data_IF_447898440209
#
_entry.id   IF_447898440209
#
_cell.length_a   1.000
_cell.length_b   1.000
_cell.length_c   1.000
_cell.angle_alpha   90.00
_cell.angle_beta   90.00
_cell.angle_gamma   90.00
#
_symmetry.space_group_name_H-M   'P 1'
#
loop_
_entity.id
_entity.type
_entity.pdbx_description
1 polymer ?
#
# COMPACT_ATOMS: atom_id res chain seq x y z
N UNK A 1 -40.25 4.96 -0.11
CA UNK A 1 -39.67 4.02 0.78
C UNK A 1 -38.51 3.91 1.01
N UNK A 2 -37.77 3.89 2.00
CA UNK A 2 -36.99 4.00 2.61
C UNK A 2 -35.70 3.20 1.85
N UNK A 3 -34.84 3.67 1.46
CA UNK A 3 -33.77 3.15 0.44
C UNK A 3 -32.58 2.69 1.71
N UNK A 4 -33.10 1.54 2.98
CA UNK A 4 -31.83 1.27 3.46
C UNK A 4 -30.87 0.84 3.23
N UNK A 5 -29.62 1.43 3.06
CA UNK A 5 -28.46 0.99 2.91
C UNK A 5 -28.53 0.07 4.22
N UNK A 6 -27.70 -0.95 3.56
CA UNK A 6 -27.50 -2.40 4.75
C UNK A 6 -26.21 -1.80 5.50
N UNK A 7 -25.54 -0.58 5.14
CA UNK A 7 -24.74 -0.33 5.95
C UNK A 7 -24.27 1.60 5.80
N UNK A 8 -24.08 1.72 6.60
CA UNK A 8 -23.74 3.25 6.74
C UNK A 8 -22.51 4.24 6.00
N UNK A 9 -22.09 4.88 5.17
CA UNK A 9 -20.83 5.77 5.05
C UNK A 9 -19.97 6.00 5.93
N UNK A 10 -20.30 6.34 7.42
CA UNK A 10 -19.24 5.86 8.68
C UNK A 10 -18.92 4.38 8.60
N UNK A 11 -19.72 3.10 8.74
CA UNK A 11 -19.34 1.92 8.62
C UNK A 11 -18.41 1.35 7.58
N UNK A 12 -18.92 2.10 5.97
CA UNK A 12 -17.97 1.64 4.99
C UNK A 12 -16.44 2.32 5.08
N UNK A 13 -16.68 3.59 5.71
CA UNK A 13 -15.26 4.42 6.13
C UNK A 13 -14.18 4.03 7.29
N UNK A 14 -14.55 3.08 8.03
CA UNK A 14 -14.44 2.05 9.00
C UNK A 14 -13.76 1.02 8.53
N UNK A 15 -14.58 0.09 7.86
CA UNK A 15 -13.83 -0.91 6.50
C UNK A 15 -12.99 -0.67 5.89
N UNK A 16 -12.94 0.44 5.16
CA UNK A 16 -11.67 0.90 4.60
C UNK A 16 -10.82 1.12 4.88
N UNK A 17 -10.90 2.30 6.03
CA UNK A 17 -9.57 2.27 7.02
C UNK A 17 -9.18 0.90 7.84
N UNK A 18 -9.88 0.07 7.90
CA UNK A 18 -8.98 -1.02 8.72
C UNK A 18 -8.40 -1.51 7.19
N UNK A 19 -9.33 -1.66 6.61
CA UNK A 19 -8.16 -2.64 5.30
C UNK A 19 -7.21 -2.00 4.71
N UNK A 20 -7.01 -0.39 4.19
CA UNK A 20 -6.09 0.10 3.55
C UNK A 20 -4.79 0.41 4.94
N UNK A 21 -5.27 0.29 6.23
CA UNK A 21 -3.94 0.35 7.16
C UNK A 21 -3.38 -1.51 7.12
N UNK A 22 -4.01 -2.47 7.28
CA UNK A 22 -3.50 -3.79 6.97
C UNK A 22 -2.69 -3.95 5.95
N UNK A 23 -3.26 -3.23 4.17
CA UNK A 23 -2.95 -3.16 3.32
C UNK A 23 -1.63 -2.62 3.18
N UNK A 24 -1.43 -1.45 3.43
CA UNK A 24 0.22 -0.68 3.93
C UNK A 24 0.86 -1.10 4.28
N UNK A 25 0.45 -1.52 5.87
CA UNK A 25 1.36 -2.55 6.57
C UNK A 25 1.79 -3.94 5.73
N UNK A 26 0.81 -4.09 5.18
CA UNK A 26 1.67 -5.66 4.13
C UNK A 26 2.65 -5.06 3.46
N UNK A 27 2.24 -3.92 2.43
CA UNK A 27 2.89 -3.65 1.22
C UNK A 27 4.29 -3.02 1.95
N UNK A 28 4.10 -2.14 2.77
CA UNK A 28 5.57 -1.36 3.56
C UNK A 28 6.74 -2.31 4.09
N UNK A 29 5.67 -3.69 4.74
CA UNK A 29 6.94 -4.65 5.20
C UNK A 29 7.89 -5.33 4.00
N UNK A 30 6.93 -5.82 3.15
CA UNK A 30 7.10 -6.87 2.12
C UNK A 30 8.05 -5.91 1.18
N UNK A 31 7.55 -4.69 0.57
CA UNK A 31 8.56 -3.72 -0.02
C UNK A 31 9.88 -3.18 0.27
N UNK A 32 9.61 -2.76 1.85
CA UNK A 32 11.50 -2.76 2.82
C UNK A 32 12.13 -3.80 2.64
N UNK A 33 11.11 -5.08 2.80
CA UNK A 33 11.94 -6.50 2.40
C UNK A 33 12.95 -6.70 0.87
N UNK A 34 11.98 -6.05 0.09
CA UNK A 34 12.48 -6.50 -1.26
C UNK A 34 13.36 -5.50 -1.99
N UNK A 35 13.02 -4.00 -1.19
CA UNK A 35 13.96 -2.91 -1.55
C UNK A 35 15.55 -3.18 -1.29
N UNK A 36 15.57 -3.70 0.15
CA UNK A 36 16.59 -4.35 1.01
C UNK A 36 16.71 -5.05 0.21
N UNK A 37 17.02 -6.05 -0.35
CA UNK A 37 17.03 -7.00 -1.07
C UNK A 37 17.85 -7.19 -2.39
N UNK A 38 16.72 -6.19 -3.24
CA UNK A 38 17.57 -5.59 -4.39
C UNK A 38 18.48 -4.42 -4.33
N UNK A 39 18.67 -3.90 -3.53
CA UNK A 39 19.53 -2.72 -3.20
C UNK A 39 21.14 -3.33 -2.65
N UNK A 40 20.98 -4.31 -2.37
CA UNK A 40 22.26 -4.91 -1.55
C UNK A 40 23.17 -5.14 -2.89
N UNK A 41 24.55 -4.76 -3.11
CA UNK A 41 25.92 -5.16 -3.62
C UNK A 41 25.86 -6.68 -3.70
N UNK A 42 26.18 -7.30 -5.19
CA UNK A 42 26.27 -8.56 -4.91
C UNK A 42 28.07 -9.05 -5.79
N UNK A 43 28.53 -9.69 -5.47
CA UNK A 43 29.31 -10.05 -6.29
C UNK A 43 29.05 -11.73 -7.29
N UNK A 44 28.08 -12.29 -6.47
CA UNK A 44 27.74 -12.92 -7.47
C UNK A 44 26.56 -13.06 -8.76
N UNK A 45 27.09 -13.22 -10.06
CA UNK A 45 26.04 -13.08 -11.27
C UNK A 45 25.02 -14.17 -11.02
N UNK A 46 24.69 -15.26 -10.15
CA UNK A 46 23.31 -15.99 -9.76
C UNK A 46 22.82 -15.05 -8.91
N UNK A 47 23.18 -14.39 -8.06
CA UNK A 47 22.40 -13.54 -7.04
C UNK A 47 21.84 -12.33 -7.66
N UNK A 48 22.44 -11.43 -8.88
CA UNK A 48 22.47 -10.63 -9.36
C UNK A 48 21.46 -10.71 -10.77
N UNK A 49 20.96 -12.12 -11.57
CA UNK A 49 20.17 -12.07 -11.80
C UNK A 49 18.80 -12.63 -11.02
N UNK A 50 18.86 -13.32 -9.86
CA UNK A 50 17.68 -12.91 -8.95
C UNK A 50 16.99 -11.96 -8.43
N UNK A 51 18.06 -11.10 -8.28
CA UNK A 51 17.47 -9.53 -7.91
C UNK A 51 17.08 -9.56 -8.72
N UNK A 52 17.16 -9.14 -10.35
CA UNK A 52 16.24 -8.73 -11.67
C UNK A 52 15.36 -9.07 -11.37
N UNK A 53 15.06 -10.49 -11.88
CA UNK A 53 14.21 -11.31 -11.65
C UNK A 53 13.06 -11.07 -10.23
N UNK A 54 13.41 -10.70 -9.01
CA UNK A 54 12.42 -10.22 -7.98
C UNK A 54 12.32 -8.81 -8.31
N UNK A 55 12.96 -8.25 -8.60
CA UNK A 55 12.64 -6.47 -9.35
C UNK A 55 11.21 -6.82 -9.98
N UNK A 56 11.78 -7.57 -11.41
CA UNK A 56 11.07 -7.48 -12.33
C UNK A 56 9.07 -8.18 -11.78
N UNK A 57 9.47 -9.16 -11.16
CA UNK A 57 8.38 -9.53 -10.43
C UNK A 57 7.73 -8.83 -10.17
N UNK A 58 7.81 -8.41 -8.82
CA UNK A 58 7.41 -7.02 -7.50
C UNK A 58 6.43 -6.18 -8.64
N UNK A 59 7.25 -5.59 -10.01
CA UNK A 59 6.66 -4.95 -11.37
C UNK A 59 5.61 -4.82 -11.73
N UNK A 60 5.51 -6.22 -11.95
CA UNK A 60 4.46 -7.04 -12.94
C UNK A 60 2.96 -6.43 -12.16
N UNK A 61 2.62 -6.29 -10.60
CA UNK A 61 1.36 -5.60 -10.79
C UNK A 61 0.90 -4.03 -11.23
N UNK A 62 2.03 -3.37 -11.45
CA UNK A 62 1.81 -2.23 -12.27
C UNK A 62 1.32 -2.34 -13.63
N UNK A 63 1.58 -2.90 -14.09
CA UNK A 63 1.57 -3.59 -16.07
C UNK A 63 -0.49 -4.24 -15.70
N UNK A 64 -0.63 -4.80 -14.87
CA UNK A 64 -1.73 -5.47 -14.34
C UNK A 64 -2.78 -4.47 -13.96
N UNK A 65 -4.38 -4.28 -14.87
CA UNK A 65 -5.30 -3.96 -13.94
C UNK A 65 -5.62 -4.64 -12.91
N UNK A 66 -5.99 -3.79 -11.88
CA UNK A 66 -6.25 -3.89 -10.29
C UNK A 66 -7.74 -5.18 -10.19
N UNK A 67 -8.59 -4.89 -11.28
CA UNK A 67 -9.75 -5.26 -11.84
C UNK A 67 -9.47 -6.66 -12.11
N UNK A 68 -8.76 -7.52 -12.68
CA UNK A 68 -7.57 -8.64 -13.06
C UNK A 68 -7.45 -9.17 -11.77
N UNK A 69 -6.48 -8.57 -11.27
CA UNK A 69 -5.88 -8.97 -10.16
C UNK A 69 -7.16 -9.30 -9.24
N UNK A 70 -8.26 -8.78 -8.87
CA UNK A 70 -9.34 -8.87 -7.88
C UNK A 70 -10.42 -10.23 -8.73
N UNK A 71 -10.62 -10.06 -9.94
CA UNK A 71 -10.64 -11.05 -10.54
C UNK A 71 -10.55 -12.71 -10.68
N UNK A 72 -8.86 -12.67 -10.37
CA UNK A 72 -8.25 -13.80 -10.63
C UNK A 72 -8.08 -14.56 -9.04
N UNK A 73 -8.47 -13.47 -7.82
CA UNK A 73 -8.48 -13.79 -6.56
C UNK A 73 -9.63 -14.46 -6.30
N UNK A 74 -10.60 -14.15 -7.19
CA UNK A 74 -11.99 -14.61 -6.78
C UNK A 74 -12.02 -16.11 -7.61
N UNK A 75 -11.40 -15.96 -8.64
CA UNK A 75 -11.98 -17.84 -9.23
C UNK A 75 -10.59 -18.41 -8.75
N UNK A 76 -9.76 -18.01 -8.29
CA UNK A 76 -8.40 -18.93 -8.03
C UNK A 76 -8.73 -19.51 -6.56
N UNK A 77 -9.38 -18.53 -5.45
CA UNK A 77 -9.24 -18.30 -4.33
C UNK A 77 -10.53 -18.74 -3.54
N UNK A 78 -11.49 -19.08 -4.10
CA UNK A 78 -12.97 -19.68 -4.20
C UNK A 78 -13.38 -21.28 -4.14
N UNK A 79 -11.50 -22.11 -3.79
CA UNK A 79 -11.56 -23.76 -4.12
C UNK A 79 -11.11 -23.98 -3.19
N UNK A 80 -11.24 -24.78 -2.56
CA UNK A 80 -10.18 -26.25 -1.33
C UNK A 80 -9.02 -26.25 -2.18
N UNK A 81 -7.62 -26.20 -2.03
CA UNK A 81 -7.48 -26.00 -0.62
C UNK A 81 -7.41 -24.94 0.28
N UNK A 82 -7.16 -24.02 -0.58
CA UNK A 82 -7.36 -22.24 -0.36
C UNK A 82 -8.34 -20.86 -0.68
N UNK A 83 -9.65 -21.47 -0.38
CA UNK A 83 -11.01 -21.29 -0.06
C UNK A 83 -10.60 -20.05 0.85
N UNK A 84 -10.00 -18.65 0.49
CA UNK A 84 -9.86 -17.41 1.08
C UNK A 84 -11.13 -16.27 1.10
N UNK A 85 -12.08 -17.03 0.14
CA UNK A 85 -13.12 -16.11 -0.09
C UNK A 85 -13.44 -15.05 0.93
N UNK A 86 -14.15 -16.07 1.99
CA UNK A 86 -14.82 -15.65 3.18
C UNK A 86 -13.31 -14.80 4.25
N UNK A 87 -12.27 -14.85 3.99
CA UNK A 87 -11.39 -14.44 4.98
C UNK A 87 -11.34 -13.20 4.64
N UNK A 88 -11.48 -12.17 6.05
CA UNK A 88 -11.25 -10.82 5.99
C UNK A 88 -9.52 -10.70 5.44
N UNK A 89 -8.95 -11.46 5.64
CA UNK A 89 -7.44 -10.91 4.95
C UNK A 89 -7.26 -10.66 3.68
N UNK A 90 -8.16 -11.40 2.14
CA UNK A 90 -8.07 -11.38 1.12
C UNK A 90 -8.04 -10.20 0.01
N UNK A 91 -9.08 -9.08 0.90
CA UNK A 91 -8.95 -7.49 0.13
C UNK A 91 -7.31 -6.94 0.69
N UNK A 92 -7.26 -7.07 2.13
CA UNK A 92 -5.69 -6.00 2.49
C UNK A 92 -4.54 -7.26 1.62
N UNK A 93 -4.62 -8.06 1.49
CA UNK A 93 -3.47 -8.94 0.50
C UNK A 93 -3.80 -8.44 -0.80
N UNK A 94 -4.88 -8.24 -1.81
CA UNK A 94 -4.78 -7.52 -2.87
C UNK A 94 -4.67 -5.89 -3.26
N UNK A 95 -4.61 -5.51 -2.21
CA UNK A 95 -4.63 -3.68 -2.11
C UNK A 95 -2.60 -3.85 -1.96
N UNK A 96 -2.33 -4.38 -0.84
CA UNK A 96 -1.02 -4.39 -1.00
C UNK A 96 -0.41 -4.98 -2.05
N UNK A 97 -0.75 -5.97 -2.81
CA UNK A 97 -0.18 -6.45 -4.17
C UNK A 97 -0.21 -5.23 -5.41
N UNK A 98 -1.41 -4.50 -5.46
CA UNK A 98 -1.33 -3.15 -5.80
C UNK A 98 -0.29 -2.00 -5.43
N UNK A 99 -0.24 -1.97 -4.36
CA UNK A 99 0.51 -1.02 -3.51
C UNK A 99 1.88 -1.42 -3.42
N UNK A 100 2.42 -2.79 -3.28
CA UNK A 100 3.64 -3.23 -3.03
C UNK A 100 4.79 -2.27 -4.25
N UNK A 101 4.67 -2.72 -5.93
CA UNK A 101 5.38 -1.80 -6.61
C UNK A 101 5.87 -0.05 -6.38
N UNK A 102 5.05 0.06 -5.32
CA UNK A 102 5.19 1.61 -5.63
C UNK A 102 5.80 2.08 -3.88
N UNK A 103 5.80 1.28 -3.00
CA UNK A 103 6.83 1.04 -2.23
C UNK A 103 8.58 0.71 -2.70
N UNK A 104 8.47 -0.11 -3.26
CA UNK A 104 9.65 -0.75 -3.75
C UNK A 104 10.42 0.63 -4.81
N UNK A 105 9.73 0.63 -5.85
CA UNK A 105 9.96 2.27 -6.38
C UNK A 105 10.73 3.54 -5.76
N UNK A 106 10.00 3.52 -4.37
CA UNK A 106 10.03 5.08 -3.69
C UNK A 106 11.48 4.76 -3.20
N UNK A 107 11.68 3.13 -2.47
CA UNK A 107 12.60 2.85 -1.49
C UNK A 107 14.05 2.56 -2.12
N UNK A 108 14.03 2.13 -3.23
CA UNK A 108 15.30 1.39 -4.00
C UNK A 108 16.48 2.17 -4.71
N UNK A 109 15.62 2.98 -5.08
CA UNK A 109 16.42 4.42 -5.58
C UNK A 109 17.53 4.97 -4.18
N UNK A 110 16.64 5.22 -3.22
CA UNK A 110 17.21 5.51 -1.81
C UNK A 110 18.40 5.12 -1.27
N UNK A 111 17.66 4.01 -1.17
CA UNK A 111 18.10 2.56 -0.30
C UNK A 111 20.20 2.38 -1.15
N UNK A 112 19.81 2.53 -2.91
CA UNK A 112 21.19 2.22 -3.57
C UNK A 112 21.67 3.73 -3.54
N UNK A 113 20.87 5.25 -3.62
CA UNK A 113 22.00 6.21 -3.38
C UNK A 113 22.80 6.10 -1.88
N UNK A 114 22.52 5.36 -0.98
CA UNK A 114 23.64 5.59 -0.25
C UNK A 114 24.78 4.92 -0.33
N UNK A 115 26.03 6.24 0.28
CA UNK A 115 27.52 5.65 -0.31
C UNK A 115 28.09 4.85 0.70
N UNK A 116 28.63 3.61 -0.02
CA UNK A 116 28.95 2.65 1.21
C UNK A 116 30.19 3.23 1.90
N UNK A 117 30.92 4.04 1.42
CA UNK A 117 31.89 4.86 2.31
C UNK A 117 31.39 5.65 3.62
N UNK A 118 30.39 5.53 3.64
CA UNK A 118 29.63 6.11 5.08
C UNK A 118 29.85 5.16 6.13
N UNK A 119 29.24 3.92 5.64
CA UNK A 119 29.15 2.70 5.99
C UNK A 119 30.39 2.35 6.61
N UNK A 120 30.99 2.24 5.35
CA UNK A 120 32.97 1.97 6.02
C UNK A 120 33.28 2.30 7.25
N UNK A 121 33.37 4.08 6.89
CA UNK A 121 33.61 4.90 8.00
C UNK A 121 32.99 4.49 9.51
N UNK A 122 31.76 4.23 9.50
CA UNK A 122 31.04 3.86 10.95
C UNK A 122 31.51 2.54 11.00
N UNK A 123 31.42 1.78 10.31
CA UNK A 123 32.39 0.64 10.66
C UNK A 123 34.08 0.39 11.16
N UNK A 124 34.72 1.25 10.61
CA UNK A 124 36.26 1.49 11.50
C UNK A 124 36.25 2.13 12.55
N UNK A 125 35.02 2.70 12.96
CA UNK A 125 35.04 3.53 14.44
C UNK A 125 34.17 2.79 15.26
N UNK A 126 33.98 1.36 14.84
CA UNK A 126 34.01 -0.26 15.75
C UNK A 126 32.14 0.14 15.56
N UNK A 127 31.48 0.90 15.20
CA UNK A 127 29.81 0.44 14.88
C UNK A 127 29.80 -0.83 14.21
N UNK A 128 28.78 -1.37 14.98
CA UNK A 128 28.37 -2.90 14.84
C UNK A 128 27.31 -2.90 13.63
N UNK A 129 26.93 -3.63 12.95
CA UNK A 129 25.89 -4.33 11.70
C UNK A 129 24.82 -3.28 11.89
N UNK A 130 24.24 -3.15 13.09
CA UNK A 130 22.75 -2.40 13.46
C UNK A 130 23.08 -1.26 13.85
N UNK A 131 24.20 -0.48 14.66
CA UNK A 131 24.45 0.98 14.91
C UNK A 131 24.62 1.54 13.55
N UNK A 132 25.28 0.70 12.34
CA UNK A 132 25.38 1.50 11.12
C UNK A 132 23.79 1.51 10.27
N UNK A 133 22.93 0.73 10.68
CA UNK A 133 21.59 0.97 9.83
C UNK A 133 20.91 1.95 10.99
N UNK A 134 20.96 2.17 12.10
CA UNK A 134 20.61 3.09 12.35
C UNK A 134 21.02 4.60 12.71
N UNK A 135 22.44 4.41 12.19
CA UNK A 135 23.14 6.14 12.30
C UNK A 135 22.97 6.29 10.97
N UNK A 136 23.68 5.30 9.91
CA UNK A 136 23.39 5.99 8.67
C UNK A 136 22.77 5.99 7.88
N UNK A 137 22.09 4.47 7.57
CA UNK A 137 21.01 4.13 6.83
C UNK A 137 19.52 4.69 7.19
N UNK A 138 18.57 4.58 8.55
CA UNK A 138 17.85 5.12 8.72
C UNK A 138 17.68 6.66 8.71
N UNK A 139 18.43 7.56 9.48
CA UNK A 139 18.31 9.05 8.65
C UNK A 139 18.16 9.48 7.17
N UNK A 140 18.75 8.40 6.57
CA UNK A 140 18.40 8.78 5.06
C UNK A 140 17.17 8.35 4.62
N UNK A 141 16.82 7.05 4.88
CA UNK A 141 15.59 5.96 4.34
C UNK A 141 14.45 6.68 4.81
N UNK A 142 14.53 7.20 5.91
CA UNK A 142 13.34 7.66 7.04
C UNK A 142 11.93 8.72 6.31
N UNK A 143 12.31 9.60 5.27
CA UNK A 143 11.88 10.83 4.62
C UNK A 143 11.00 9.91 3.78
N UNK A 144 11.84 9.13 2.61
CA UNK A 144 11.37 8.25 1.75
C UNK A 144 10.38 7.12 2.35
N UNK A 145 10.71 6.57 3.26
CA UNK A 145 9.68 5.61 4.47
C UNK A 145 8.52 5.89 4.41
N UNK A 146 8.54 7.64 5.20
CA UNK A 146 7.22 7.78 5.17
C UNK A 146 6.45 8.13 4.12
N UNK A 147 7.02 8.94 2.79
CA UNK A 147 6.55 9.27 1.50
C UNK A 147 5.84 7.75 0.88
N UNK A 148 6.80 6.50 1.24
CA UNK A 148 6.12 5.24 0.31
C UNK A 148 4.71 4.94 1.67
N UNK A 149 4.98 4.85 2.31
CA UNK A 149 3.54 4.46 3.40
C UNK A 149 2.46 5.51 3.36
N UNK A 150 2.74 6.87 3.10
CA UNK A 150 1.45 7.43 2.93
C UNK A 150 0.81 7.19 1.43
N UNK A 151 2.09 7.42 0.33
CA UNK A 151 1.53 7.06 -0.87
C UNK A 151 0.20 5.55 -1.31
N UNK A 152 1.28 4.58 -0.23
CA UNK A 152 0.66 2.93 -0.13
C UNK A 152 -0.91 2.78 0.58
N UNK A 153 -0.91 4.07 2.05
CA UNK A 153 -1.99 4.38 2.49
C UNK A 153 -3.24 4.69 1.44
N UNK A 154 -2.96 6.21 0.45
CA UNK A 154 -3.94 6.75 -0.26
C UNK A 154 -4.02 5.54 -1.47
N UNK A 155 -3.30 4.91 -2.08
CA UNK A 155 -3.93 4.19 -3.08
C UNK A 155 -4.55 2.80 -2.40
N UNK A 156 -4.34 2.56 -1.45
CA UNK A 156 -5.61 1.79 -0.59
C UNK A 156 -6.64 1.69 -0.61
N UNK A 157 -6.96 3.38 0.12
CA UNK A 157 -7.93 3.89 0.77
C UNK A 157 -8.72 4.18 -0.76
N UNK A 158 -8.49 4.72 -2.02
CA UNK A 158 -8.91 4.54 -2.87
C UNK A 158 -9.26 3.20 -4.19
N UNK A 159 -8.68 2.27 -3.66
CA UNK A 159 -9.06 0.86 -4.78
C UNK A 159 -10.04 0.25 -4.68
N UNK A 160 -10.37 0.68 -5.72
CA UNK A 160 -11.81 -0.08 -6.21
C UNK A 160 -11.55 -1.21 -6.92
N UNK A 161 -10.99 -1.39 -7.62
CA UNK A 161 -11.14 -2.17 -8.90
C UNK A 161 -10.66 -3.78 -8.47
N UNK A 162 -9.32 -4.08 -7.54
CA UNK A 162 -9.57 -5.40 -7.06
C UNK A 162 -10.69 -5.63 -5.51
N UNK A 163 -11.00 -4.41 -4.91
CA UNK A 163 -12.46 -4.59 -3.84
C UNK A 163 -13.45 -4.74 -4.81
N UNK A 164 -13.56 -4.62 -5.33
CA UNK A 164 -15.38 -4.52 -6.39
C UNK A 164 -15.80 -5.84 -6.37
N UNK A 165 -14.75 -6.91 -6.71
CA UNK A 165 -14.90 -8.19 -6.80
C UNK A 165 -14.72 -9.16 -5.65
N UNK A 166 -13.97 -8.51 -4.33
CA UNK A 166 -13.77 -9.14 -3.18
C UNK A 166 -14.83 -8.51 -1.80
N UNK A 167 -15.52 -7.22 -2.08
CA UNK A 167 -15.95 -7.18 -1.07
C UNK A 167 -17.17 -7.62 -0.92
N UNK A 168 -17.59 -7.74 0.47
CA UNK A 168 -18.81 -8.45 0.86
C UNK A 168 -19.98 -7.14 1.29
N UNK A 169 -21.06 -7.78 1.04
CA UNK A 169 -21.96 -6.84 0.70
C UNK A 169 -22.42 -6.66 2.22
N UNK A 170 -22.19 -7.29 3.40
CA UNK A 170 -22.38 -6.69 4.67
C UNK A 170 -21.13 -5.91 5.14
N UNK A 171 -20.18 -5.73 4.45
CA UNK A 171 -18.85 -4.73 4.72
C UNK A 171 -18.40 -4.25 3.40
N UNK A 172 -19.21 -3.74 2.94
CA UNK A 172 -18.36 -2.30 1.68
C UNK A 172 -17.24 -1.66 2.32
N UNK A 173 -16.02 -1.56 0.95
CA UNK A 173 -15.51 -0.19 1.28
C UNK A 173 -16.16 1.00 0.43
N UNK A 174 -15.36 1.95 0.65
CA UNK A 174 -16.39 3.16 0.84
C UNK A 174 -16.00 3.65 -1.00
N UNK A 175 -15.31 2.82 -1.49
CA UNK A 175 -15.33 3.32 -2.91
C UNK A 175 -16.75 2.16 -3.52
N UNK A 176 -16.69 1.14 -3.22
CA UNK A 176 -17.78 -0.08 -3.27
C UNK A 176 -19.28 0.46 -2.93
N UNK A 177 -19.26 1.27 -2.06
CA UNK A 177 -20.68 1.81 -1.73
C UNK A 177 -21.02 2.93 -2.52
N UNK A 178 -20.00 3.92 -2.60
CA UNK A 178 -20.10 5.01 -3.74
C UNK A 178 -20.45 4.44 -5.40
N UNK A 179 -20.15 3.36 -5.39
CA UNK A 179 -20.50 2.46 -6.64
C UNK A 179 -21.76 2.08 -6.86
N UNK A 180 -21.76 1.38 -5.74
CA UNK A 180 -23.49 1.11 -5.37
C UNK A 180 -24.78 2.03 -5.41
N UNK A 181 -24.15 2.96 -5.31
CA UNK A 181 -25.07 4.01 -4.83
C UNK A 181 -25.31 5.01 -6.04
N UNK A 182 -24.30 4.92 -6.88
CA UNK A 182 -24.12 5.77 -8.42
C UNK A 182 -25.51 4.99 -9.13
N UNK A 183 -25.08 3.12 -9.16
CA UNK A 183 -25.69 2.19 -9.56
C UNK A 183 -27.45 2.57 -8.94
N UNK A 184 -27.62 2.87 -8.42
CA UNK A 184 -29.01 2.65 -8.06
C UNK A 184 -30.01 4.60 -8.17
N UNK A 185 -31.11 4.06 -9.02
CA UNK A 185 -32.34 4.88 -9.27
C UNK A 185 -32.50 6.11 -8.28
N UNK A 186 -32.66 7.71 -8.28
CA UNK A 186 -32.72 8.38 -7.95
C UNK A 186 -31.81 9.72 -7.71
N UNK A 187 -32.69 11.05 -6.72
CA UNK A 187 -31.65 12.09 -6.96
C UNK A 187 -30.73 11.95 -5.35
N UNK A 188 -31.17 11.52 -4.18
CA UNK A 188 -31.21 10.44 -3.11
C UNK A 188 -29.79 10.26 -2.94
N UNK A 189 -30.05 9.14 -3.67
CA UNK A 189 -28.77 7.98 -4.20
C UNK A 189 -27.72 8.51 -4.23
N UNK A 190 -27.58 9.58 -5.44
CA UNK A 190 -26.65 10.25 -5.99
C UNK A 190 -26.08 11.59 -5.37
N UNK A 191 -27.48 11.74 -4.70
CA UNK A 191 -26.55 12.51 -3.47
C UNK A 191 -25.50 12.46 -2.43
N UNK A 192 -26.32 11.40 -1.84
CA UNK A 192 -25.45 10.08 -1.04
C UNK A 192 -23.60 9.85 -1.69
N UNK A 193 -24.12 9.70 -2.49
CA UNK A 193 -22.86 8.73 -3.79
C UNK A 193 -21.44 10.15 -3.20
N UNK A 194 -22.11 11.58 -3.60
CA UNK A 194 -21.64 12.79 -4.11
C UNK A 194 -20.66 12.90 -2.58
N UNK A 195 -21.27 13.17 -1.20
CA UNK A 195 -20.96 13.28 -0.24
C UNK A 195 -20.24 12.54 -0.02
N UNK A 196 -20.58 11.16 -0.22
CA UNK A 196 -19.73 10.15 0.39
C UNK A 196 -17.90 10.00 -0.40
N UNK A 197 -18.34 10.78 -2.01
CA UNK A 197 -16.65 10.77 -2.52
C UNK A 197 -16.03 11.76 -2.14
N UNK A 198 -16.81 13.01 -1.14
CA UNK A 198 -16.44 13.99 -0.63
C UNK A 198 -15.46 14.11 0.58
N UNK A 199 -16.18 13.10 1.11
CA UNK A 199 -15.60 12.30 2.76
C UNK A 199 -13.99 11.49 2.32
N UNK A 200 -14.31 10.59 1.43
CA UNK A 200 -13.32 9.82 0.48
C UNK A 200 -12.10 10.81 0.35
N UNK A 201 -12.31 11.74 -0.63
CA UNK A 201 -11.45 12.88 -1.00
C UNK A 201 -10.30 13.29 0.28
N UNK A 202 -11.92 14.05 1.33
CA UNK A 202 -11.18 14.74 1.96
C UNK A 202 -9.96 13.83 3.26
N UNK A 203 -10.34 12.93 3.61
CA UNK A 203 -9.68 11.40 4.28
C UNK A 203 -8.27 11.15 3.45
N UNK A 204 -8.26 11.15 2.28
CA UNK A 204 -7.30 10.57 1.46
C UNK A 204 -6.44 11.96 1.46
N UNK A 205 -7.18 13.21 1.34
CA UNK A 205 -5.89 14.49 1.02
C UNK A 205 -5.67 14.61 2.82
N UNK A 206 -5.78 14.60 3.70
CA UNK A 206 -5.77 14.43 5.20
C UNK A 206 -4.67 13.85 5.36
N UNK A 207 -4.33 12.28 5.23
CA UNK A 207 -3.78 10.97 5.55
C UNK A 207 -2.35 11.35 4.37
N UNK A 208 -2.60 12.05 3.41
CA UNK A 208 -1.11 12.63 2.40
C UNK A 208 -1.09 13.95 2.99
N UNK A 209 -1.60 15.06 3.77
CA UNK A 209 -1.03 16.22 4.18
C UNK A 209 -0.33 15.49 5.57
N UNK A 210 -0.71 15.06 6.64
CA UNK A 210 -0.34 14.11 7.58
C UNK A 210 0.87 13.62 7.14
N UNK A 211 1.10 12.95 6.31
CA UNK A 211 2.63 12.10 6.28
C UNK A 211 3.69 13.41 5.52
N UNK A 212 3.00 14.41 4.22
CA UNK A 212 4.03 15.24 3.93
C UNK A 212 4.56 15.78 5.02
N UNK A 213 3.43 16.53 5.81
CA UNK A 213 4.52 17.52 7.43
C UNK A 213 4.97 16.54 8.14
N UNK A 214 5.00 15.46 8.14
CA UNK A 214 5.81 14.39 9.18
C UNK A 214 7.29 14.38 8.06
N UNK A 215 6.86 14.27 7.08
CA UNK A 215 8.29 14.46 5.89
C UNK A 215 9.04 15.73 6.17
N UNK A 216 8.20 16.42 6.41
CA UNK A 216 8.92 18.15 6.45
C UNK A 216 9.41 18.81 7.75
N UNK A 217 8.74 18.37 9.10
CA UNK A 217 9.14 19.12 9.89
C UNK A 217 10.50 18.76 10.23
N UNK A 218 10.87 17.16 9.77
CA UNK A 218 12.02 16.79 10.56
C UNK A 218 13.36 17.45 9.29
N UNK A 219 13.20 18.72 8.41
CA UNK A 219 14.18 19.31 7.91
C UNK A 219 14.52 20.48 9.08
N UNK A 220 13.67 20.82 10.04
CA UNK A 220 14.18 21.68 10.95
C UNK A 220 14.94 21.26 12.41
N UNK A 221 15.11 20.61 12.47
CA UNK A 221 16.01 19.78 13.49
C UNK A 221 17.33 19.14 13.30
N UNK A 222 18.07 20.05 13.02
CA UNK A 222 19.63 20.04 12.86
C UNK A 222 19.58 21.66 12.31
#
# INVERSE_FOLDING_TARGET
GRNALPVTVWEALGTSWRIAVDATLLAVVLGLLVAWLVSRPTRSPAAARWRRVLDGVVMVPLGVSAVTVGFGFLVTLDRPPLDLRTSPVLIPIAQALVALPLVVRTLVPVLRGIDDRQRQAAATLGARPWQVLLSVDLPVVWRPFLAAVGLAMAVSLGEFGATSFLARPDRPTLPVLIYHLIGRPGADNLGMALAASVVLAVVTVTVMGVVERLRVSSVGAF
#
